data_IF_247766060369
#
_entry.id   IF_247766060369
#
_cell.length_a   1.000
_cell.length_b   1.000
_cell.length_c   1.000
_cell.angle_alpha   90.00
_cell.angle_beta   90.00
_cell.angle_gamma   90.00
#
_symmetry.space_group_name_H-M   'P 1'
#
loop_
_entity.id
_entity.type
_entity.pdbx_description
1 polymer ?
#
# COMPACT_ATOMS: atom_id res chain seq x y z
N UNK A 1 20.19 10.11 4.21
CA UNK A 1 20.01 11.30 5.13
C UNK A 1 19.75 10.54 6.48
N UNK A 2 20.24 11.23 7.56
CA UNK A 2 19.47 9.94 9.02
C UNK A 2 19.08 11.27 9.77
N UNK A 3 17.65 10.31 10.29
CA UNK A 3 16.65 10.72 11.10
C UNK A 3 17.13 10.15 12.61
N UNK A 4 16.86 10.69 13.84
CA UNK A 4 16.29 9.97 15.04
C UNK A 4 15.44 10.38 16.24
N UNK A 5 15.12 9.88 16.62
CA UNK A 5 13.93 10.65 17.56
C UNK A 5 14.38 12.14 18.34
N UNK A 6 13.48 12.47 18.45
CA UNK A 6 13.43 14.18 19.01
C UNK A 6 12.96 13.76 20.42
N UNK A 7 14.15 14.02 20.98
CA UNK A 7 13.47 14.57 22.66
C UNK A 7 12.36 15.67 22.88
N UNK A 8 12.09 14.94 23.89
CA UNK A 8 10.46 16.49 24.22
C UNK A 8 9.87 16.59 23.31
N UNK A 9 9.56 15.56 21.77
CA UNK A 9 8.45 15.56 20.92
C UNK A 9 7.15 15.60 21.81
N UNK A 10 6.24 17.33 21.37
CA UNK A 10 5.11 17.22 22.00
C UNK A 10 3.96 16.71 21.60
N UNK A 11 4.02 15.67 20.37
CA UNK A 11 3.12 14.39 20.08
C UNK A 11 2.85 13.49 20.76
N UNK A 12 4.07 13.35 21.62
CA UNK A 12 3.81 11.88 22.71
C UNK A 12 5.08 10.84 21.94
N UNK A 13 4.54 9.40 21.89
CA UNK A 13 5.94 8.25 21.40
C UNK A 13 6.77 8.63 19.86
N UNK A 14 7.64 8.97 19.76
CA UNK A 14 8.29 8.85 18.37
C UNK A 14 8.21 7.41 17.92
N UNK A 15 7.44 6.45 17.85
CA UNK A 15 7.56 5.01 17.68
C UNK A 15 8.43 4.45 18.26
N UNK A 16 8.80 2.72 17.48
CA UNK A 16 10.05 1.79 18.38
C UNK A 16 11.52 2.32 17.69
N UNK A 17 11.34 3.28 16.48
CA UNK A 17 12.96 3.19 15.16
C UNK A 17 13.88 4.00 16.36
N UNK A 18 14.86 4.07 16.39
CA UNK A 18 15.79 5.15 17.15
C UNK A 18 16.92 5.47 15.99
N UNK A 19 16.76 4.75 14.69
CA UNK A 19 17.59 5.75 13.88
C UNK A 19 16.71 5.05 12.26
N UNK A 20 16.36 6.42 11.51
CA UNK A 20 15.93 5.80 9.83
C UNK A 20 17.22 7.13 8.62
N UNK A 21 17.15 6.35 8.12
CA UNK A 21 18.09 6.17 7.23
C UNK A 21 17.15 5.87 5.65
N UNK A 22 17.42 7.10 5.24
CA UNK A 22 16.66 7.75 3.67
C UNK A 22 17.53 7.91 2.60
N UNK A 23 17.97 7.31 1.86
CA UNK A 23 18.57 7.47 0.39
C UNK A 23 17.72 7.51 -0.79
N UNK A 24 17.96 8.85 -0.82
CA UNK A 24 17.35 9.33 -2.51
C UNK A 24 18.38 8.94 -3.54
N UNK A 25 17.27 7.57 -4.14
CA UNK A 25 18.02 6.91 -5.97
C UNK A 25 16.85 7.09 -6.85
N UNK A 26 17.64 7.81 -7.91
CA UNK A 26 17.45 8.19 -9.40
C UNK A 26 16.88 6.89 -9.66
N UNK A 27 17.93 5.90 -10.04
CA UNK A 27 17.91 4.01 -10.78
C UNK A 27 16.79 3.35 -9.59
N UNK A 28 16.06 2.91 -10.26
CA UNK A 28 14.72 1.96 -9.10
C UNK A 28 15.05 0.77 -9.67
N UNK A 29 15.68 0.26 -10.66
CA UNK A 29 16.85 -0.68 -10.18
C UNK A 29 17.34 -1.19 -9.43
N UNK A 30 18.47 -0.20 -9.11
CA UNK A 30 19.51 -0.15 -8.36
C UNK A 30 18.57 0.07 -6.85
N UNK A 31 17.78 0.58 -6.49
CA UNK A 31 16.67 0.41 -5.45
C UNK A 31 16.39 -1.17 -4.71
N UNK A 32 15.79 -1.37 -6.10
CA UNK A 32 15.20 -3.01 -6.08
C UNK A 32 16.97 -4.08 -5.56
N UNK A 33 18.09 -3.99 -6.40
CA UNK A 33 19.28 -4.56 -5.95
C UNK A 33 19.00 -4.32 -4.37
N UNK A 34 19.12 -3.29 -4.01
CA UNK A 34 20.00 -2.88 -2.75
C UNK A 34 18.73 -3.41 -1.57
N UNK A 35 17.58 -3.27 -1.93
CA UNK A 35 16.31 -3.91 -1.11
C UNK A 35 16.78 -5.51 -0.82
N UNK A 36 16.86 -6.30 -1.91
CA UNK A 36 17.23 -7.62 -2.35
C UNK A 36 18.77 -8.04 -1.80
N UNK A 37 19.56 -7.03 -1.08
CA UNK A 37 20.74 -7.23 -0.77
C UNK A 37 20.35 -7.65 0.77
N UNK A 38 19.33 -6.63 1.01
CA UNK A 38 19.03 -6.25 2.53
C UNK A 38 19.51 -5.02 3.11
N UNK A 39 19.87 -4.28 2.33
CA UNK A 39 20.88 -2.69 2.55
C UNK A 39 19.65 -1.67 2.73
N UNK A 40 18.05 -1.78 2.09
CA UNK A 40 17.11 -0.97 2.54
C UNK A 40 16.19 -2.18 2.77
N UNK A 41 15.66 -1.78 4.62
CA UNK A 41 14.25 -2.67 4.61
C UNK A 41 13.22 -2.58 4.33
N UNK A 42 13.13 -1.50 3.12
CA UNK A 42 12.15 -1.20 2.54
C UNK A 42 11.93 -0.10 1.43
N UNK A 43 11.57 -0.09 0.01
CA UNK A 43 11.45 0.68 -0.88
C UNK A 43 9.55 1.00 -1.52
N UNK A 44 9.86 2.44 -1.89
CA UNK A 44 8.52 2.70 -2.54
C UNK A 44 8.18 3.44 -2.16
N UNK A 45 8.28 4.26 -1.00
CA UNK A 45 8.37 5.69 -0.33
C UNK A 45 8.26 6.59 -1.27
N UNK A 46 7.34 7.98 -1.13
CA UNK A 46 7.45 8.86 -2.46
C UNK A 46 7.36 8.51 -4.00
N UNK A 47 6.29 7.56 -3.66
CA UNK A 47 5.53 7.29 -5.07
C UNK A 47 6.96 6.62 -5.90
N UNK A 48 7.43 5.96 -5.70
CA UNK A 48 8.58 5.27 -6.28
C UNK A 48 8.12 4.46 -7.30
N UNK A 49 7.58 4.12 -8.22
CA UNK A 49 7.63 2.66 -9.01
C UNK A 49 8.82 1.85 -9.10
N UNK A 50 8.28 0.61 -8.97
CA UNK A 50 9.48 -0.60 -9.58
C UNK A 50 9.77 -0.33 -11.05
N UNK A 51 10.53 -0.78 -11.21
CA UNK A 51 10.82 -1.17 -12.94
C UNK A 51 10.23 -2.28 -12.80
N UNK A 52 9.67 -2.35 -14.46
CA UNK A 52 9.08 -3.57 -14.99
C UNK A 52 9.08 -4.44 -14.75
N UNK A 53 10.72 -5.22 -14.98
CA UNK A 53 10.71 -6.58 -14.68
C UNK A 53 10.74 -6.82 -12.94
N UNK A 54 10.92 -5.98 -12.18
CA UNK A 54 10.91 -6.29 -10.74
C UNK A 54 9.30 -6.34 -10.36
N UNK A 55 8.40 -5.67 -10.98
CA UNK A 55 7.12 -5.67 -10.83
C UNK A 55 6.56 -6.94 -11.14
N UNK A 56 6.90 -7.87 -12.54
CA UNK A 56 6.34 -8.60 -12.66
C UNK A 56 7.09 -10.35 -11.96
N UNK A 57 8.51 -9.97 -11.54
CA UNK A 57 8.70 -10.89 -10.11
C UNK A 57 8.22 -10.76 -9.03
N UNK A 58 8.27 -9.55 -8.64
CA UNK A 58 7.05 -9.59 -6.92
C UNK A 58 5.57 -9.80 -7.33
N UNK A 59 5.01 -9.75 -8.64
CA UNK A 59 3.68 -10.01 -8.88
C UNK A 59 3.16 -11.62 -9.21
N UNK A 60 3.94 -12.52 -9.63
CA UNK A 60 4.68 -13.70 -10.08
C UNK A 60 5.05 -14.69 -9.59
N UNK A 61 6.12 -14.54 -8.14
CA UNK A 61 7.28 -15.35 -7.58
C UNK A 61 6.39 -15.80 -6.19
N UNK A 62 6.22 -16.89 -6.23
CA UNK A 62 5.01 -17.21 -4.60
C UNK A 62 6.32 -16.71 -3.61
N UNK A 63 7.66 -16.60 -3.35
CA UNK A 63 8.24 -16.28 -2.67
C UNK A 63 8.39 -14.63 -2.33
N UNK A 64 8.38 -13.80 -3.02
CA UNK A 64 9.02 -12.79 -3.75
C UNK A 64 6.96 -11.89 -3.24
N UNK A 65 6.11 -12.40 -3.51
CA UNK A 65 4.76 -11.49 -3.46
C UNK A 65 4.54 -10.87 -2.44
N UNK A 66 4.41 -11.52 -1.29
CA UNK A 66 4.56 -11.19 -0.02
C UNK A 66 5.17 -10.33 0.33
N UNK A 67 6.13 -9.76 -0.30
CA UNK A 67 6.78 -8.44 0.04
C UNK A 67 6.27 -7.24 -0.58
N UNK A 68 5.94 -7.48 -1.53
CA UNK A 68 4.93 -6.61 -2.16
C UNK A 68 3.59 -6.35 -1.93
N UNK A 69 3.85 -4.59 -0.87
CA UNK A 69 2.49 -4.27 -1.02
C UNK A 69 1.53 -3.67 -2.07
N UNK A 70 0.51 -3.58 -2.63
CA UNK A 70 -0.30 -2.53 -3.21
C UNK A 70 -0.93 -2.14 -2.68
N UNK A 71 -1.30 -0.54 -2.74
CA UNK A 71 -2.48 0.58 -2.52
C UNK A 71 -3.05 1.28 -3.12
N UNK A 72 -4.40 1.62 -3.42
CA UNK A 72 -4.67 2.82 -4.21
C UNK A 72 -3.47 4.25 -4.12
N UNK A 73 -2.66 4.71 -5.15
CA UNK A 73 -2.74 6.40 -4.82
C UNK A 73 -3.41 7.17 -5.83
N UNK A 74 -4.20 7.83 -4.72
CA UNK A 74 -5.20 8.50 -4.87
C UNK A 74 -4.72 9.77 -6.17
N UNK A 75 -5.13 9.06 -7.26
CA UNK A 75 -4.64 9.69 -8.76
C UNK A 75 -5.69 8.89 -9.94
N UNK A 76 -6.06 9.68 -10.24
CA UNK A 76 -6.99 9.50 -11.94
C UNK A 76 -6.42 9.94 -12.98
N UNK A 77 -6.03 9.43 -14.15
CA UNK A 77 -6.47 9.71 -15.44
C UNK A 77 -7.18 9.61 -16.03
N UNK A 78 -7.86 10.49 -16.86
CA UNK A 78 -8.64 10.81 -17.60
C UNK A 78 -8.54 11.56 -19.05
N UNK A 79 -9.70 11.36 -20.05
CA UNK A 79 -9.31 12.09 -21.10
C UNK A 79 -10.31 13.62 -21.05
N UNK A 80 -9.71 14.37 -20.81
CA UNK A 80 -10.30 15.61 -20.64
C UNK A 80 -11.03 16.24 -22.42
N UNK A 81 -11.98 16.21 -22.37
CA UNK A 81 -13.03 17.08 -23.63
C UNK A 81 -13.43 18.68 -23.22
N UNK A 82 -13.17 19.46 -25.06
CA UNK A 82 -12.99 20.87 -24.45
C UNK A 82 -14.65 21.12 -25.08
N UNK A 83 -15.29 21.60 -24.01
CA UNK A 83 -16.93 22.26 -23.68
C UNK A 83 -17.50 23.74 -24.40
N UNK A 84 -16.26 24.54 -24.64
CA UNK A 84 -16.39 25.27 -25.42
C UNK A 84 -16.74 25.49 -26.66
N UNK A 85 -15.90 24.42 -27.36
CA UNK A 85 -15.62 24.38 -28.83
C UNK A 85 -15.11 23.68 -29.17
N UNK A 86 -15.59 22.89 -30.78
CA UNK A 86 -15.09 21.81 -31.17
C UNK A 86 -15.58 20.86 -31.46
N UNK A 87 -16.20 19.50 -31.89
CA UNK A 87 -16.95 18.59 -32.12
C UNK A 87 -17.88 18.07 -30.33
N UNK A 88 -16.95 17.95 -29.54
CA UNK A 88 -17.37 17.82 -28.04
C UNK A 88 -18.01 19.28 -27.48
N UNK A 89 -18.41 20.25 -27.78
CA UNK A 89 -18.99 21.56 -27.63
C UNK A 89 -20.15 21.61 -26.40
N UNK A 90 -20.51 21.95 -25.76
CA UNK A 90 -21.90 22.34 -24.45
C UNK A 90 -22.01 20.59 -24.34
N UNK A 91 -22.74 21.12 -22.79
CA UNK A 91 -23.00 19.96 -22.34
C UNK A 91 -23.81 18.57 -22.75
N UNK A 92 -24.91 19.14 -23.36
CA UNK A 92 -25.66 18.13 -24.48
C UNK A 92 -24.97 17.75 -25.54
N UNK A 93 -25.21 18.79 -26.22
CA UNK A 93 -24.46 18.57 -27.60
C UNK A 93 -22.94 17.72 -28.12
N UNK A 94 -22.41 17.84 -27.03
CA UNK A 94 -21.04 17.18 -27.35
C UNK A 94 -21.44 15.59 -26.60
N UNK A 95 -22.21 15.49 -26.29
CA UNK A 95 -22.71 14.34 -24.84
C UNK A 95 -22.47 13.17 -25.35
N UNK A 96 -22.98 12.66 -26.55
CA UNK A 96 -23.14 11.56 -27.02
C UNK A 96 -21.93 11.19 -28.02
N UNK A 97 -21.21 12.22 -28.39
CA UNK A 97 -19.44 11.90 -28.61
C UNK A 97 -18.71 11.52 -27.42
N UNK A 98 -18.56 12.38 -26.59
CA UNK A 98 -18.28 11.81 -25.56
C UNK A 98 -18.18 10.53 -24.21
N UNK A 99 -19.28 10.22 -24.58
CA UNK A 99 -19.65 8.88 -24.24
C UNK A 99 -19.28 7.84 -25.26
N UNK A 100 -19.38 8.01 -26.91
CA UNK A 100 -19.13 7.21 -28.04
C UNK A 100 -17.56 6.70 -27.82
N UNK A 101 -16.65 8.10 -27.36
CA UNK A 101 -15.17 7.41 -27.45
C UNK A 101 -14.57 7.10 -26.38
N UNK A 102 -15.65 6.90 -25.12
CA UNK A 102 -15.34 6.70 -23.88
C UNK A 102 -15.63 5.03 -23.71
N UNK A 103 -17.24 4.57 -24.85
CA UNK A 103 -17.05 3.26 -24.71
C UNK A 103 -16.34 2.03 -25.60
N UNK A 104 -15.93 2.95 -26.58
CA UNK A 104 -14.81 2.73 -27.13
C UNK A 104 -13.71 2.14 -26.80
N UNK A 105 -13.43 2.45 -25.62
CA UNK A 105 -12.00 2.01 -24.79
C UNK A 105 -12.03 0.84 -23.88
N UNK A 106 -11.33 0.01 -24.21
CA UNK A 106 -11.33 -1.60 -23.11
C UNK A 106 -10.14 -1.03 -22.44
N UNK A 107 -10.63 -0.77 -21.30
CA UNK A 107 -9.67 -0.06 -19.89
C UNK A 107 -8.87 -1.35 -19.43
N UNK A 108 -9.32 -2.36 -19.63
CA UNK A 108 -8.49 -3.47 -18.96
C UNK A 108 -7.30 -3.78 -19.96
N UNK A 109 -7.39 -3.45 -21.19
CA UNK A 109 -6.22 -3.61 -22.26
C UNK A 109 -5.38 -3.06 -22.15
N UNK A 110 -6.17 -1.28 -22.10
CA UNK A 110 -5.35 -0.36 -21.80
C UNK A 110 -4.65 -0.60 -20.81
N UNK A 111 -4.88 -0.76 -19.18
CA UNK A 111 -4.13 -1.13 -18.43
C UNK A 111 -3.25 -2.08 -18.26
N UNK A 112 -3.68 -3.09 -19.22
CA UNK A 112 -2.34 -4.00 -19.43
C UNK A 112 -1.10 -4.12 -20.16
N UNK A 113 -1.37 -2.78 -21.22
CA UNK A 113 -0.44 -2.21 -21.53
C UNK A 113 0.72 -1.10 -21.31
N UNK A 114 -0.32 -0.50 -20.19
CA UNK A 114 0.88 0.80 -19.93
C UNK A 114 0.81 0.75 -18.14
N UNK A 115 -0.02 -0.49 -17.51
CA UNK A 115 0.11 -0.25 -15.94
C UNK A 115 1.28 -1.06 -14.79
N UNK A 116 2.36 -1.67 -15.72
CA UNK A 116 3.27 -3.11 -15.41
C UNK A 116 2.66 -3.86 -14.31
N UNK A 117 2.00 -5.00 -14.67
CA UNK A 117 1.12 -6.13 -14.40
C UNK A 117 0.36 -5.44 -13.26
N UNK A 118 -0.52 -4.21 -13.37
CA UNK A 118 -1.58 -3.29 -12.05
C UNK A 118 -0.97 -3.05 -11.27
N UNK A 119 0.51 -2.85 -11.25
CA UNK A 119 1.20 -2.57 -9.62
C UNK A 119 1.41 -0.75 -10.07
N UNK A 120 1.15 -0.28 -10.77
CA UNK A 120 1.27 1.08 -11.29
C UNK A 120 -0.11 1.85 -11.40
N UNK A 121 -1.05 1.08 -11.86
CA UNK A 121 -2.26 1.77 -12.02
C UNK A 121 -3.29 0.50 -12.15
N UNK A 122 -4.44 0.57 -12.40
CA UNK A 122 -5.73 0.27 -12.94
C UNK A 122 -6.96 0.67 -13.27
N UNK A 123 -7.52 -0.13 -14.14
CA UNK A 123 -8.85 0.88 -14.92
C UNK A 123 -9.45 1.30 -13.57
N UNK A 124 -9.65 2.74 -13.98
CA UNK A 124 -11.15 3.62 -13.58
C UNK A 124 -12.31 3.27 -13.88
N UNK A 125 -13.21 2.84 -12.87
CA UNK A 125 -14.34 2.82 -13.00
C UNK A 125 -15.94 3.35 -12.04
N UNK A 126 -15.06 3.69 -11.19
CA UNK A 126 -16.27 4.45 -10.39
C UNK A 126 -16.20 6.05 -9.83
N UNK A 127 -15.72 7.04 -11.26
CA UNK A 127 -15.60 8.06 -11.39
C UNK A 127 -14.66 8.49 -11.26
N UNK A 128 -14.43 10.29 -11.00
CA UNK A 128 -13.09 11.12 -11.07
C UNK A 128 -12.52 11.00 -9.64
N UNK A 129 -13.18 10.46 -8.97
CA UNK A 129 -12.59 10.26 -7.55
C UNK A 129 -11.87 9.17 -7.72
N UNK A 130 -10.36 8.72 -6.78
CA UNK A 130 -9.69 7.44 -7.08
C UNK A 130 -10.54 6.52 -5.86
N UNK A 131 -10.50 5.18 -5.66
CA UNK A 131 -10.84 4.24 -4.71
C UNK A 131 -9.61 4.67 -3.89
N UNK A 132 -10.47 4.66 -2.85
CA UNK A 132 -9.80 4.70 -0.87
C UNK A 132 -9.81 6.58 -0.85
N UNK A 133 -10.46 7.61 -1.64
CA UNK A 133 -10.61 8.50 -1.27
C UNK A 133 -11.75 8.67 -0.90
N UNK A 134 -12.19 9.92 0.43
CA UNK A 134 -13.94 10.47 0.40
C UNK A 134 -14.52 10.94 -0.47
N UNK A 135 -15.41 10.71 -0.91
CA UNK A 135 -16.51 11.27 -2.40
C UNK A 135 -15.92 9.87 -3.32
N UNK A 136 -15.40 9.04 -3.40
CA UNK A 136 -14.84 7.77 -4.08
C UNK A 136 -16.69 7.40 -4.67
N UNK A 137 -17.33 7.14 -5.40
CA UNK A 137 -18.63 6.77 -6.08
C UNK A 137 -18.65 5.38 -5.82
N UNK A 138 -17.87 4.49 -5.92
CA UNK A 138 -17.78 2.88 -6.35
C UNK A 138 -17.35 2.02 -7.39
N UNK A 139 -16.74 1.16 -6.88
CA UNK A 139 -16.40 0.68 -8.25
C UNK A 139 -17.68 0.25 -9.54
N UNK A 140 -17.27 0.24 -10.49
CA UNK A 140 -18.95 0.54 -12.08
C UNK A 140 -19.64 1.35 -11.74
N UNK A 141 -19.53 2.50 -10.67
CA UNK A 141 -20.53 3.38 -10.63
C UNK A 141 -20.51 4.59 -11.83
N UNK A 142 -19.35 4.50 -12.60
CA UNK A 142 -19.19 5.54 -14.28
C UNK A 142 -19.51 4.39 -15.41
N UNK A 143 -20.91 4.62 -15.23
CA UNK A 143 -21.73 3.33 -16.72
C UNK A 143 -21.07 4.15 -17.87
N UNK A 144 -20.17 5.20 -17.79
CA UNK A 144 -19.63 5.79 -19.34
C UNK A 144 -18.48 4.66 -20.03
N UNK A 145 -17.47 3.89 -18.19
CA UNK A 145 -16.17 3.45 -18.74
C UNK A 145 -16.73 1.66 -19.03
N UNK A 146 -17.60 1.20 -19.32
CA UNK A 146 -18.20 -0.07 -19.41
C UNK A 146 -17.79 0.18 -21.17
N UNK A 147 -16.86 -0.69 -21.27
CA UNK A 147 -16.33 -0.96 -22.85
C UNK A 147 -17.56 -1.76 -23.56
N UNK A 148 -18.41 -1.05 -24.86
CA UNK A 148 -19.06 -1.52 -25.63
C UNK A 148 -18.84 -1.38 -26.76
N UNK A 149 -17.96 -2.19 -27.55
CA UNK A 149 -17.48 -1.23 -29.06
C UNK A 149 -18.55 -1.32 -29.95
N UNK A 150 -19.67 -2.44 -29.91
CA UNK A 150 -20.87 -1.85 -30.67
C UNK A 150 -21.68 -1.17 -30.41
N UNK A 151 -22.12 -0.54 -29.78
CA UNK A 151 -22.87 0.53 -28.98
C UNK A 151 -22.68 2.08 -28.87
N UNK A 152 -20.69 2.15 -28.55
CA UNK A 152 -20.22 2.61 -29.03
C UNK A 152 -19.80 3.36 -30.47
N UNK A 153 -20.02 2.32 -31.49
CA UNK A 153 -19.89 2.85 -32.96
C UNK A 153 -21.43 3.41 -33.34
N UNK A 154 -22.50 2.54 -32.73
CA UNK A 154 -23.95 3.22 -33.36
C UNK A 154 -23.84 4.81 -32.40
N UNK A 155 -23.56 5.02 -31.30
CA UNK A 155 -23.51 5.68 -30.88
C UNK A 155 -23.03 7.58 -31.79
N UNK A 156 -21.60 6.83 -31.93
CA UNK A 156 -20.95 7.63 -32.57
C UNK A 156 -21.25 8.02 -34.09
N UNK A 157 -22.21 6.95 -34.87
CA UNK A 157 -22.44 7.32 -36.46
C UNK A 157 -24.01 7.83 -35.92
N UNK A 158 -24.70 7.91 -34.99
CA UNK A 158 -25.82 8.77 -34.92
C UNK A 158 -25.19 10.55 -34.86
N UNK A 159 -24.05 10.53 -33.82
CA UNK A 159 -23.48 12.02 -33.37
C UNK A 159 -22.97 12.35 -34.20
N UNK A 160 -22.19 11.82 -35.30
CA UNK A 160 -21.56 12.27 -36.60
C UNK A 160 -21.46 11.82 -37.55
N UNK A 161 -22.54 11.28 -38.50
CA UNK A 161 -22.99 10.39 -39.71
C UNK A 161 -22.29 10.84 -40.70
N UNK A 162 -22.02 11.83 -40.90
CA UNK A 162 -20.91 12.36 -42.30
C UNK A 162 -19.72 12.07 -41.78
N UNK A 163 -19.22 11.53 -40.55
CA UNK A 163 -17.83 12.05 -40.00
C UNK A 163 -16.95 13.42 -39.97
N UNK A 164 -18.34 14.10 -39.94
CA UNK A 164 -17.24 15.76 -40.66
C UNK A 164 -16.94 16.27 -38.81
N UNK A 165 -16.95 16.07 -38.29
CA UNK A 165 -16.57 16.31 -36.50
C UNK A 165 -15.46 15.86 -36.13
N UNK A 166 -15.35 14.68 -36.22
CA UNK A 166 -13.70 14.14 -36.35
C UNK A 166 -12.79 14.46 -36.99
N UNK A 167 -13.03 15.48 -38.34
CA UNK A 167 -12.23 15.52 -39.55
C UNK A 167 -10.89 16.14 -38.64
N UNK A 168 -9.60 15.48 -38.96
CA UNK A 168 -8.63 16.21 -37.93
C UNK A 168 -7.99 16.00 -36.50
N UNK A 169 -9.55 15.55 -36.03
CA UNK A 169 -9.10 15.25 -34.38
C UNK A 169 -7.85 14.68 -33.49
N UNK A 170 -7.92 15.44 -32.50
CA UNK A 170 -6.24 15.48 -32.11
C UNK A 170 -6.36 15.09 -30.74
N UNK A 171 -5.66 13.91 -29.54
CA UNK A 171 -5.44 13.92 -28.31
C UNK A 171 -3.81 14.71 -27.88
N UNK A 172 -4.20 15.85 -27.16
CA UNK A 172 -3.14 16.14 -26.65
C UNK A 172 -2.67 16.07 -25.31
N UNK A 173 -1.22 16.08 -25.53
CA UNK A 173 -0.17 15.43 -24.10
C UNK A 173 0.91 16.09 -23.87
N UNK A 174 1.45 16.19 -22.94
CA UNK A 174 2.56 16.68 -22.32
C UNK A 174 3.88 15.76 -22.57
N UNK A 175 4.87 15.42 -22.89
CA UNK A 175 6.08 14.93 -22.86
C UNK A 175 6.33 14.47 -21.84
N UNK A 176 5.91 12.59 -21.93
CA UNK A 176 5.68 11.63 -21.00
C UNK A 176 5.68 10.54 -21.89
N UNK A 177 6.93 9.39 -21.80
CA UNK A 177 6.45 8.17 -22.50
C UNK A 177 5.36 7.63 -21.92
N UNK A 178 4.64 7.52 -20.51
CA UNK A 178 3.44 7.12 -20.47
C UNK A 178 1.89 7.59 -21.55
N UNK A 179 2.76 9.01 -21.11
CA UNK A 179 1.41 9.74 -22.15
C UNK A 179 1.13 9.23 -23.40
N UNK A 180 2.46 9.02 -24.21
CA UNK A 180 2.57 8.83 -25.38
C UNK A 180 1.97 7.18 -25.80
N UNK A 181 2.27 6.03 -24.33
CA UNK A 181 2.03 4.96 -24.78
C UNK A 181 0.14 4.62 -24.80
N UNK A 182 -0.24 6.05 -23.43
CA UNK A 182 -1.74 5.90 -23.57
C UNK A 182 -2.44 6.62 -24.28
N UNK A 183 -1.72 7.37 -25.39
CA UNK A 183 -2.16 8.02 -26.59
C UNK A 183 -2.23 7.07 -27.63
N UNK A 184 -1.25 6.45 -28.38
CA UNK A 184 -0.92 5.31 -29.60
C UNK A 184 -2.57 4.17 -28.99
N UNK A 185 -2.34 3.94 -27.43
CA UNK A 185 -3.19 3.40 -27.07
C UNK A 185 -4.91 3.28 -27.45
N UNK A 186 -5.35 4.44 -27.09
CA UNK A 186 -6.55 5.13 -27.38
C UNK A 186 -6.55 5.40 -28.75
N UNK A 187 -5.85 5.95 -29.35
CA UNK A 187 -6.04 6.18 -30.74
C UNK A 187 -5.84 5.02 -31.67
N UNK A 188 -5.41 3.76 -31.23
CA UNK A 188 -5.38 2.46 -32.13
C UNK A 188 -7.01 1.83 -31.73
N UNK A 189 -7.41 2.47 -30.11
CA UNK A 189 -8.80 1.92 -29.92
C UNK A 189 -10.06 2.62 -30.66
N UNK A 190 -9.65 3.84 -30.75
CA UNK A 190 -10.81 4.76 -31.58
C UNK A 190 -10.69 3.86 -32.90
N UNK A 191 -9.64 3.96 -33.95
CA UNK A 191 -9.39 2.97 -35.16
C UNK A 191 -10.46 1.89 -35.16
N UNK A 192 -9.82 1.10 -34.34
CA UNK A 192 -10.59 -0.19 -34.69
C UNK A 192 -12.29 -0.02 -34.11
N UNK A 193 -12.37 0.58 -33.14
CA UNK A 193 -13.56 0.52 -32.58
C UNK A 193 -14.57 1.23 -33.31
N UNK A 194 -14.02 2.54 -33.34
CA UNK A 194 -14.87 3.60 -34.06
C UNK A 194 -15.32 3.92 -35.46
N UNK A 195 -13.83 3.21 -36.33
CA UNK A 195 -13.01 3.74 -37.63
C UNK A 195 -12.62 5.22 -37.22
N UNK A 196 -12.46 5.89 -36.58
CA UNK A 196 -11.90 7.10 -36.34
C UNK A 196 -10.48 7.49 -36.18
N UNK A 197 -10.17 8.35 -36.91
CA UNK A 197 -8.56 8.21 -36.78
C UNK A 197 -8.04 9.94 -35.76
N UNK A 198 -7.21 9.71 -34.50
CA UNK A 198 -6.87 10.13 -33.60
C UNK A 198 -5.35 10.92 -33.88
N UNK A 199 -5.25 12.08 -34.38
CA UNK A 199 -3.74 12.54 -34.23
C UNK A 199 -3.32 12.47 -32.63
N UNK A 200 -1.98 11.79 -31.99
CA UNK A 200 -1.09 12.06 -31.03
C UNK A 200 -0.16 13.21 -30.94
N UNK A 201 -0.76 13.87 -30.45
CA UNK A 201 0.03 15.94 -30.22
C UNK A 201 0.71 15.87 -29.04
N UNK A 202 2.13 15.59 -29.12
CA UNK A 202 2.87 15.80 -27.74
C UNK A 202 3.13 17.65 -27.94
N UNK A 203 3.44 18.03 -26.68
CA UNK A 203 3.65 19.61 -26.35
C UNK A 203 4.27 19.23 -24.53
N UNK A 204 5.70 20.35 -24.87
CA UNK A 204 6.06 20.45 -23.51
C UNK A 204 5.20 20.99 -22.20
N UNK A 205 5.61 20.33 -21.37
CA UNK A 205 4.97 20.74 -19.85
C UNK A 205 3.99 21.56 -19.52
N UNK A 206 5.27 22.81 -20.18
CA UNK A 206 4.92 24.22 -19.75
C UNK A 206 4.04 24.54 -20.82
N UNK A 207 3.90 25.00 -21.80
CA UNK A 207 3.17 24.83 -22.80
C UNK A 207 2.00 24.49 -22.91
N UNK A 208 1.80 22.61 -22.78
CA UNK A 208 0.89 22.24 -22.28
C UNK A 208 -0.11 22.83 -21.58
N UNK A 209 0.50 22.75 -19.98
CA UNK A 209 -0.55 23.46 -18.93
C UNK A 209 -0.79 24.91 -19.14
N UNK A 210 -0.12 25.91 -19.47
CA UNK A 210 -0.07 27.42 -19.99
C UNK A 210 -1.68 27.13 -20.89
N UNK A 211 -1.30 26.52 -21.93
CA UNK A 211 -2.78 26.37 -23.33
C UNK A 211 -3.79 25.49 -22.69
N UNK A 212 -3.99 24.47 -21.60
CA UNK A 212 -4.95 23.87 -21.06
C UNK A 212 -5.40 24.82 -20.10
N UNK A 213 -4.55 25.22 -19.30
CA UNK A 213 -5.60 26.14 -17.90
C UNK A 213 -5.57 27.19 -18.57
N UNK A 214 -6.98 27.88 -19.03
CA UNK A 214 -7.03 29.37 -18.94
C UNK A 214 -7.46 29.49 -20.54
N UNK A 215 -7.64 28.66 -21.58
CA UNK A 215 -7.25 28.60 -22.99
C UNK A 215 -7.97 27.63 -23.92
N UNK A 216 -9.43 26.50 -22.98
CA UNK A 216 -9.15 25.50 -23.49
C UNK A 216 -9.26 25.21 -24.68
N UNK A 217 -7.50 25.12 -25.15
CA UNK A 217 -6.89 25.09 -26.86
C UNK A 217 -6.90 23.83 -26.91
N UNK A 218 -7.50 22.49 -26.32
CA UNK A 218 -7.40 20.99 -27.23
C UNK A 218 -8.48 20.37 -26.87
N UNK A 219 -9.27 20.00 -28.14
CA UNK A 219 -10.60 19.51 -28.11
C UNK A 219 -10.30 18.10 -27.21
N UNK A 220 -9.69 17.15 -27.22
CA UNK A 220 -9.06 16.46 -26.39
C UNK A 220 -7.99 16.20 -25.98
N UNK A 221 -7.77 16.53 -24.82
CA UNK A 221 -6.21 16.01 -23.89
C UNK A 221 -6.36 15.13 -22.58
N UNK A 222 -4.66 15.01 -22.41
CA UNK A 222 -4.58 13.86 -21.26
C UNK A 222 -5.16 15.03 -19.98
N UNK A 223 -5.34 14.55 -18.89
CA UNK A 223 -5.75 14.76 -17.95
C UNK A 223 -5.85 14.04 -16.62
N UNK A 224 -4.99 14.59 -15.40
CA UNK A 224 -4.88 13.89 -14.33
C UNK A 224 -5.20 14.87 -12.86
N UNK A 225 -5.06 13.91 -11.77
CA UNK A 225 -5.39 14.70 -10.87
C UNK A 225 -5.02 13.72 -9.27
N UNK A 226 -4.01 14.05 -8.70
CA UNK A 226 -3.57 13.52 -7.45
C UNK A 226 -4.19 14.28 -6.56
N UNK A 227 -4.85 13.65 -5.20
CA UNK A 227 -5.20 14.40 -4.29
C UNK A 227 -4.11 14.97 -3.30
N UNK A 228 -4.55 16.67 -3.19
CA UNK A 228 -3.39 17.05 -2.50
C UNK A 228 -4.20 17.26 -1.13
N UNK A 229 -5.56 16.59 -0.83
CA UNK A 229 -6.04 16.15 0.77
C UNK A 229 -7.56 15.25 0.54
N UNK A 230 -7.38 14.30 1.76
CA UNK A 230 -8.47 13.43 1.22
C UNK A 230 -9.91 14.49 1.67
N UNK A 231 -10.49 14.89 0.52
CA UNK A 231 -11.96 15.64 0.81
C UNK A 231 -12.50 16.43 -0.47
N UNK A 232 -12.99 15.45 -1.17
CA UNK A 232 -13.67 15.83 -2.22
C UNK A 232 -13.81 17.17 -2.95
N UNK A 233 -13.86 18.29 -1.86
CA UNK A 233 -13.53 19.54 -2.42
C UNK A 233 -12.56 19.85 -3.33
N UNK A 234 -11.43 18.96 -2.93
CA UNK A 234 -9.58 19.11 -3.57
C UNK A 234 -10.26 18.68 -4.94
N UNK A 235 -10.94 18.44 -5.77
CA UNK A 235 -11.16 17.51 -6.82
C UNK A 235 -12.37 18.60 -7.57
N UNK A 236 -13.18 19.05 -7.07
CA UNK A 236 -14.36 20.04 -7.73
C UNK A 236 -13.65 21.07 -7.78
N UNK A 237 -13.16 22.33 -6.83
CA UNK A 237 -13.20 23.42 -6.83
C UNK A 237 -11.89 23.88 -7.87
N UNK A 238 -10.72 22.62 -8.54
CA UNK A 238 -9.90 23.38 -9.57
C UNK A 238 -10.43 22.95 -10.84
N UNK A 239 -11.35 21.87 -10.71
CA UNK A 239 -11.53 21.22 -11.90
C UNK A 239 -12.74 21.13 -12.75
N UNK A 240 -13.89 21.20 -12.03
CA UNK A 240 -15.06 21.26 -12.71
C UNK A 240 -16.22 22.10 -12.01
N UNK A 241 -15.89 22.87 -11.11
CA UNK A 241 -16.85 24.34 -10.79
C UNK A 241 -16.51 25.27 -12.24
N UNK A 242 -18.02 26.36 -12.40
CA UNK A 242 -17.37 26.92 -13.39
C UNK A 242 -16.25 28.08 -13.58
N UNK A 243 -15.11 28.02 -14.15
CA UNK A 243 -14.47 28.84 -13.70
C UNK A 243 -13.06 28.38 -13.15
N UNK A 244 -12.93 27.17 -12.56
CA UNK A 244 -11.93 26.37 -12.34
C UNK A 244 -10.44 26.20 -12.62
N UNK A 245 -9.55 26.41 -12.18
CA UNK A 245 -8.30 27.25 -12.70
C UNK A 245 -7.50 26.09 -13.85
N UNK A 246 -7.79 24.47 -13.02
CA UNK A 246 -7.05 23.83 -13.42
C UNK A 246 -7.82 22.43 -14.88
N UNK A 247 -9.05 22.66 -14.83
CA UNK A 247 -9.73 22.06 -15.67
C UNK A 247 -9.49 21.97 -17.16
N UNK A 248 -9.59 22.43 -17.88
CA UNK A 248 -9.49 22.47 -18.89
C UNK A 248 -10.15 22.23 -20.20
N UNK A 249 -11.20 21.67 -19.46
CA UNK A 249 -12.37 21.19 -20.32
C UNK A 249 -12.94 22.46 -20.49
N UNK A 250 -13.38 23.81 -20.00
CA UNK A 250 -13.99 24.71 -19.80
C UNK A 250 -15.45 24.51 -19.68
N UNK A 251 -15.84 23.30 -18.82
CA UNK A 251 -17.08 23.28 -18.42
C UNK A 251 -18.01 23.94 -17.30
N UNK A 252 -18.99 24.24 -17.70
CA UNK A 252 -20.14 25.12 -16.79
C UNK A 252 -21.37 24.80 -16.69
N UNK A 253 -21.22 24.45 -15.59
CA UNK A 253 -22.92 24.02 -15.18
C UNK A 253 -23.77 24.67 -14.01
N UNK A 254 -23.89 25.66 -13.82
CA UNK A 254 -24.87 26.49 -12.47
C UNK A 254 -25.32 25.41 -11.41
N UNK A 255 -26.24 24.08 -11.93
CA UNK A 255 -26.31 23.09 -10.89
C UNK A 255 -25.63 22.50 -10.33
N UNK A 256 -23.97 22.12 -10.85
CA UNK A 256 -22.97 21.59 -10.46
C UNK A 256 -22.70 22.55 -9.70
N UNK A 257 -22.06 23.82 -10.16
CA UNK A 257 -22.11 25.02 -8.90
C UNK A 257 -22.73 25.01 -7.94
N UNK A 258 -23.91 25.11 -7.55
CA UNK A 258 -25.25 25.23 -6.85
C UNK A 258 -24.70 24.04 -5.42
N UNK A 259 -24.52 22.19 -6.26
CA UNK A 259 -24.43 21.51 -5.62
C UNK A 259 -22.87 21.54 -4.55
N UNK A 260 -21.87 21.67 -5.33
CA UNK A 260 -20.88 22.34 -4.89
C UNK A 260 -20.54 23.09 -3.97
N UNK A 261 -20.98 24.15 -4.16
CA UNK A 261 -21.24 25.50 -3.45
C UNK A 261 -22.35 24.89 -1.93
N UNK A 262 -23.02 24.24 -2.31
CA UNK A 262 -23.89 23.72 -0.93
C UNK A 262 -23.31 22.57 0.16
N UNK A 263 -22.54 22.49 -0.80
CA UNK A 263 -21.58 21.15 -0.09
C UNK A 263 -20.16 21.37 0.63
N UNK A 264 -19.18 22.36 0.60
CA UNK A 264 -18.64 23.21 0.92
C UNK A 264 -19.02 23.54 2.41
N UNK A 265 -20.40 24.59 1.81
CA UNK A 265 -21.32 24.86 2.96
C UNK A 265 -21.52 23.92 4.53
N UNK A 266 -21.89 23.09 4.09
CA UNK A 266 -21.60 22.05 5.14
C UNK A 266 -21.11 21.68 5.88
N UNK A 267 -21.70 20.73 7.38
CA UNK A 267 -20.18 20.27 8.00
C UNK A 267 -19.25 18.88 7.12
N UNK A 268 -18.38 18.72 7.31
CA UNK A 268 -17.52 17.88 6.84
C UNK A 268 -18.45 16.59 6.55
N UNK A 269 -18.60 15.51 7.73
CA UNK A 269 -19.51 14.75 7.93
C UNK A 269 -21.04 14.53 7.09
N UNK A 270 -21.02 15.70 6.57
CA UNK A 270 -22.63 16.12 5.50
C UNK A 270 -22.16 15.96 4.20
N UNK A 271 -21.57 17.38 4.09
CA UNK A 271 -20.70 17.45 3.00
C UNK A 271 -20.62 16.51 1.79
N UNK A 272 -19.82 15.08 2.09
CA UNK A 272 -19.34 14.13 1.08
C UNK A 272 -20.69 13.62 0.39
N UNK A 273 -21.67 13.66 0.97
CA UNK A 273 -23.06 13.19 -0.07
C UNK A 273 -23.32 14.18 -0.97
N UNK A 274 -23.43 15.41 -0.67
CA UNK A 274 -23.15 16.46 -1.95
C UNK A 274 -22.26 16.37 -2.93
N UNK A 275 -20.94 16.47 -2.81
CA UNK A 275 -20.06 15.88 -4.14
C UNK A 275 -20.20 14.83 -4.57
N UNK A 276 -20.92 13.68 -3.82
CA UNK A 276 -21.51 12.27 -4.99
C UNK A 276 -22.20 12.59 -5.38
N UNK A 277 -23.18 13.14 -5.27
CA UNK A 277 -24.21 13.89 -6.20
C UNK A 277 -23.42 14.61 -7.45
N UNK A 278 -22.65 15.56 -7.07
CA UNK A 278 -21.78 16.53 -8.49
C UNK A 278 -21.16 15.85 -9.10
N UNK A 279 -20.77 14.55 -7.91
CA UNK A 279 -19.67 13.09 -9.05
C UNK A 279 -20.78 12.73 -10.14
N UNK A 280 -21.69 12.38 -9.78
CA UNK A 280 -22.67 11.81 -10.57
C UNK A 280 -23.40 12.48 -11.54
N UNK A 281 -23.21 14.00 -11.96
CA UNK A 281 -23.81 15.02 -12.52
C UNK A 281 -22.45 14.82 -13.10
N UNK A 282 -21.41 14.39 -13.41
CA UNK A 282 -20.26 14.45 -14.11
C UNK A 282 -19.57 13.45 -15.25
N UNK A 283 -20.63 12.19 -14.46
CA UNK A 283 -20.62 11.07 -14.99
C UNK A 283 -21.78 10.84 -16.28
N UNK A 284 -22.86 11.49 -15.65
CA UNK A 284 -23.82 11.79 -16.06
C UNK A 284 -23.63 12.58 -17.79
N UNK A 285 -23.30 13.87 -17.19
CA UNK A 285 -22.92 15.01 -18.51
C UNK A 285 -21.57 14.33 -19.36
N UNK A 286 -20.99 13.17 -19.19
CA UNK A 286 -20.17 12.91 -19.63
C UNK A 286 -18.70 13.68 -20.17
N UNK A 287 -18.42 14.23 -18.97
CA UNK A 287 -17.51 15.49 -18.59
C UNK A 287 -15.62 14.91 -18.94
N UNK A 288 -15.55 13.52 -18.30
CA UNK A 288 -14.38 13.16 -18.40
C UNK A 288 -14.73 11.97 -19.06
N UNK A 289 -13.41 11.27 -19.65
CA UNK A 289 -13.17 9.87 -19.82
C UNK A 289 -12.56 9.12 -19.21
N UNK A 290 -12.76 8.39 -17.97
CA UNK A 290 -11.82 7.93 -16.83
C UNK A 290 -10.99 6.73 -17.59
N UNK A 291 -9.95 6.79 -17.77
CA UNK A 291 -9.24 6.12 -17.89
C UNK A 291 -8.28 4.61 -16.84
N UNK A 292 -7.30 5.42 -15.91
CA UNK A 292 -6.67 4.40 -14.76
C UNK A 292 -7.05 5.22 -13.90
N UNK A 293 -6.76 4.59 -12.57
CA UNK A 293 -6.31 4.75 -10.90
C UNK A 293 -4.97 4.69 -11.12
N UNK A 294 -4.22 5.33 -10.04
CA UNK A 294 -3.17 5.37 -9.91
C UNK A 294 -3.40 4.28 -8.26
N UNK A 295 -1.74 3.49 -8.39
CA UNK A 295 -1.09 2.23 -7.74
C UNK A 295 -0.22 2.47 -7.42
N UNK A 296 -0.23 2.41 -5.95
CA UNK A 296 1.08 2.85 -5.39
C UNK A 296 1.86 1.13 -4.43
N UNK A 297 3.05 1.66 -4.49
CA UNK A 297 4.00 0.16 -4.81
C UNK A 297 4.57 0.30 -3.90
N UNK A 298 4.91 -0.49 -2.96
CA UNK A 298 6.16 -0.97 -1.72
C UNK A 298 6.59 -2.44 -1.52
N UNK A 299 8.28 -2.38 -1.72
CA UNK A 299 8.55 -3.32 -1.23
C UNK A 299 8.98 -3.71 0.37
N UNK A 300 8.47 -4.47 1.05
CA UNK A 300 8.65 -4.57 2.63
C UNK A 300 9.58 -5.77 2.80
N UNK A 301 10.54 -5.67 3.56
CA UNK A 301 10.85 -7.04 4.42
C UNK A 301 10.04 -7.53 4.87
N UNK A 302 9.79 -8.81 5.33
CA UNK A 302 8.58 -9.58 6.28
C UNK A 302 9.11 -8.93 7.55
N UNK A 303 10.45 -8.61 8.29
CA UNK A 303 10.68 -8.59 9.58
C UNK A 303 10.52 -6.81 9.48
N UNK A 304 9.74 -6.17 8.75
CA UNK A 304 9.58 -4.77 8.85
C UNK A 304 7.50 -4.79 8.82
N UNK A 305 7.50 -4.14 9.71
CA UNK A 305 5.53 -4.35 9.94
C UNK A 305 5.38 -2.55 10.21
N UNK A 306 4.25 -2.21 9.73
CA UNK A 306 3.81 -0.74 9.92
C UNK A 306 4.35 -0.21 8.44
N UNK A 307 5.11 -0.20 7.78
CA UNK A 307 5.28 0.06 6.31
C UNK A 307 4.24 -0.01 5.20
N UNK A 308 3.61 0.89 4.40
CA UNK A 308 2.69 0.83 3.65
C UNK A 308 2.49 2.05 3.42
N UNK A 309 1.49 2.56 3.24
CA UNK A 309 0.29 3.54 2.59
C UNK A 309 -0.77 3.59 2.43
N UNK A 310 -1.76 4.66 2.68
CA UNK A 310 -3.24 4.52 2.07
C UNK A 310 -3.38 5.59 0.45
N UNK A 311 -4.45 5.41 -0.03
CA UNK A 311 -4.83 6.27 -0.89
C UNK A 311 -3.27 7.77 -0.69
N UNK A 312 -3.23 8.34 0.07
CA UNK A 312 -2.94 9.40 0.01
C UNK A 312 -1.54 9.85 0.16
N UNK A 313 -1.22 9.11 1.54
CA UNK A 313 0.30 9.06 2.22
C UNK A 313 0.96 7.55 2.33
N UNK A 314 2.28 7.80 2.44
CA UNK A 314 2.78 6.35 3.22
C UNK A 314 2.55 7.07 4.57
N UNK A 315 2.68 5.98 5.20
CA UNK A 315 2.46 5.48 6.85
C UNK A 315 3.82 5.87 7.05
N UNK A 316 3.37 7.08 9.01
CA UNK A 316 4.29 7.44 9.52
C UNK A 316 5.28 7.06 10.01
N UNK A 317 6.61 6.87 10.10
CA UNK A 317 7.90 5.95 10.48
C UNK A 317 7.77 6.30 12.30
N UNK A 318 6.51 6.38 12.59
CA UNK A 318 6.24 6.58 14.02
C UNK A 318 4.79 5.08 14.16
N UNK A 319 4.89 4.73 12.89
CA UNK A 319 4.37 3.37 12.78
C UNK A 319 5.06 2.28 12.91
N UNK A 320 6.37 1.83 11.97
CA UNK A 320 6.83 1.24 11.62
C UNK A 320 7.90 0.73 12.72
N UNK A 321 8.25 -0.77 12.61
CA UNK A 321 8.61 -1.48 13.49
C UNK A 321 9.32 -2.53 12.93
N UNK A 322 10.79 -2.77 13.02
CA UNK A 322 11.44 -3.91 13.06
C UNK A 322 11.43 -5.25 14.02
N UNK A 323 10.65 -6.23 13.47
CA UNK A 323 10.50 -7.58 14.40
C UNK A 323 12.19 -8.21 14.49
N UNK A 324 12.44 -8.63 15.64
CA UNK A 324 13.52 -9.04 16.16
C UNK A 324 12.67 -10.75 15.68
N UNK A 325 13.76 -11.51 14.82
CA UNK A 325 13.66 -13.19 14.36
C UNK A 325 14.60 -13.64 15.88
N UNK A 326 13.24 -14.29 16.24
CA UNK A 326 14.02 -15.28 17.17
C UNK A 326 14.38 -16.40 16.51
N UNK A 327 15.75 -17.08 16.42
CA UNK A 327 16.04 -18.68 16.18
C UNK A 327 15.66 -19.45 17.62
N UNK A 328 14.58 -20.44 17.21
CA UNK A 328 14.47 -21.17 17.86
C UNK A 328 15.12 -22.69 17.70
N UNK A 329 16.45 -22.77 18.03
CA UNK A 329 17.38 -23.67 18.44
C UNK A 329 16.52 -24.61 19.44
N UNK A 330 16.21 -26.11 18.72
CA UNK A 330 15.47 -27.04 19.73
C UNK A 330 16.73 -27.94 19.45
N UNK A 331 17.89 -28.01 21.26
CA UNK A 331 18.33 -28.85 21.42
C UNK A 331 17.97 -30.16 22.26
N UNK A 332 17.94 -31.73 21.58
CA UNK A 332 17.63 -32.61 22.10
C UNK A 332 18.76 -32.88 23.43
N UNK A 333 18.25 -32.74 24.47
CA UNK A 333 19.47 -33.50 25.90
C UNK A 333 18.58 -34.97 26.30
N UNK A 334 19.07 -36.00 26.00
CA UNK A 334 17.99 -37.19 26.49
C UNK A 334 19.54 -37.83 28.28
N UNK A 335 18.34 -37.18 29.03
CA UNK A 335 19.13 -37.62 30.52
C UNK A 335 18.16 -39.37 30.77
N UNK A 336 19.11 -40.10 30.87
CA UNK A 336 19.41 -41.69 31.36
C UNK A 336 19.17 -41.36 32.64
N UNK A 337 18.23 -41.84 33.47
CA UNK A 337 18.22 -42.12 35.05
C UNK A 337 18.54 -43.31 34.63
N UNK A 338 19.57 -44.08 35.39
CA UNK A 338 19.79 -45.76 35.65
C UNK A 338 19.32 -45.55 36.79
N UNK A 339 18.08 -46.18 37.25
CA UNK A 339 17.90 -46.29 39.00
C UNK A 339 18.45 -48.14 38.84
N UNK A 340 18.88 -48.65 39.34
CA UNK A 340 19.52 -50.38 39.63
C UNK A 340 17.75 -50.80 39.78
N UNK A 341 17.27 -51.40 38.55
CA UNK A 341 16.83 -53.10 38.88
C UNK A 341 14.76 -52.47 38.81
N UNK A 342 14.63 -51.95 37.88
CA UNK A 342 13.15 -52.31 37.37
C UNK A 342 13.07 -51.03 36.59
N UNK A 343 12.49 -51.69 35.40
CA UNK A 343 12.02 -50.44 34.21
C UNK A 343 11.65 -49.43 34.52
N UNK A 344 12.06 -47.92 34.42
CA UNK A 344 11.79 -46.87 34.38
C UNK A 344 10.89 -46.28 33.71
N UNK A 345 9.98 -44.97 33.87
CA UNK A 345 9.60 -44.55 32.58
C UNK A 345 10.03 -43.42 31.98
N UNK A 346 10.68 -43.22 30.94
CA UNK A 346 11.56 -42.36 30.02
C UNK A 346 10.25 -41.02 30.01
N UNK A 347 10.65 -40.00 30.34
CA UNK A 347 10.38 -38.25 30.52
C UNK A 347 11.01 -38.18 29.16
N UNK A 348 10.70 -37.33 28.37
CA UNK A 348 11.53 -37.02 27.46
C UNK A 348 10.89 -35.47 27.83
N UNK A 349 11.63 -34.29 27.42
CA UNK A 349 11.60 -32.82 27.71
C UNK A 349 12.15 -32.28 26.96
N UNK A 350 11.70 -31.70 25.84
CA UNK A 350 12.17 -30.61 24.99
C UNK A 350 12.76 -29.37 25.60
N UNK A 351 14.01 -28.62 25.46
CA UNK A 351 14.49 -27.61 25.85
C UNK A 351 14.42 -26.78 24.83
N UNK A 352 13.96 -25.74 24.64
CA UNK A 352 13.70 -25.23 23.36
C UNK A 352 14.88 -23.61 23.82
N UNK A 353 15.89 -23.61 23.02
CA UNK A 353 16.81 -22.46 23.53
C UNK A 353 16.39 -21.06 22.28
N UNK A 354 16.16 -19.47 22.84
CA UNK A 354 15.96 -18.43 21.87
C UNK A 354 17.32 -18.30 21.41
N UNK A 355 17.70 -17.82 20.36
CA UNK A 355 19.32 -17.18 20.06
C UNK A 355 18.69 -16.23 19.39
N UNK A 356 20.07 -15.02 19.95
CA UNK A 356 20.03 -13.70 18.98
C UNK A 356 20.45 -13.97 17.22
N UNK A 357 20.14 -12.99 16.54
CA UNK A 357 20.40 -13.46 15.14
C UNK A 357 21.92 -13.07 14.52
N UNK A 358 22.22 -14.15 14.09
CA UNK A 358 24.08 -13.95 13.63
C UNK A 358 24.70 -15.12 14.42
N UNK A 359 24.37 -15.69 16.04
CA UNK A 359 24.83 -16.77 16.32
C UNK A 359 24.27 -18.27 15.80
N UNK A 360 24.79 -18.97 15.52
CA UNK A 360 24.80 -20.78 15.14
C UNK A 360 24.68 -21.06 16.55
N UNK A 361 24.03 -22.68 16.33
CA UNK A 361 23.78 -23.98 17.18
C UNK A 361 25.45 -24.55 17.68
N UNK A 362 26.49 -24.34 16.84
CA UNK A 362 27.78 -24.39 16.69
C UNK A 362 27.99 -23.42 17.70
N UNK A 363 27.85 -22.41 17.90
CA UNK A 363 28.16 -22.04 19.19
C UNK A 363 27.88 -22.03 20.38
N UNK A 364 26.93 -23.08 20.69
CA UNK A 364 26.86 -23.07 22.36
C UNK A 364 28.05 -24.49 22.51
N UNK A 365 28.92 -24.32 23.20
CA UNK A 365 29.90 -25.33 23.46
C UNK A 365 29.03 -26.49 24.36
N UNK A 366 28.93 -27.64 24.26
CA UNK A 366 28.69 -28.96 25.22
C UNK A 366 30.18 -29.00 26.21
N UNK A 367 29.80 -28.07 27.27
CA UNK A 367 30.61 -28.49 28.70
C UNK A 367 30.32 -29.43 29.41
N UNK A 368 30.40 -31.09 28.80
CA UNK A 368 30.26 -31.91 29.54
C UNK A 368 31.46 -32.23 29.64
N UNK A 369 32.28 -32.54 31.17
CA UNK A 369 33.33 -33.21 31.14
C UNK A 369 32.81 -35.00 31.54
N UNK A 370 33.60 -35.82 31.20
CA UNK A 370 33.30 -37.20 31.11
C UNK A 370 33.07 -37.08 32.80
N UNK A 371 32.24 -38.33 33.10
CA UNK A 371 31.67 -38.83 34.20
C UNK A 371 33.15 -39.57 34.75
N UNK A 372 33.72 -38.69 35.15
CA UNK A 372 35.09 -39.18 36.38
C UNK A 372 34.38 -39.66 37.50
N UNK A 373 34.27 -40.88 38.19
CA UNK A 373 33.58 -41.27 39.68
C UNK A 373 34.51 -40.22 40.28
N UNK A 374 33.76 -39.63 41.54
CA UNK A 374 33.88 -39.77 42.85
C UNK A 374 33.19 -38.91 44.03
N UNK A 375 33.05 -39.64 45.15
CA UNK A 375 31.86 -38.93 46.34
C UNK A 375 32.69 -38.11 46.50
N UNK A 376 32.14 -36.82 47.17
CA UNK A 376 32.00 -36.55 49.02
C UNK A 376 31.96 -34.79 49.06
N UNK A 377 30.79 -34.61 49.58
CA UNK A 377 29.83 -34.33 51.25
C UNK A 377 30.93 -32.84 51.24
N UNK A 378 30.27 -31.85 52.24
CA UNK A 378 29.76 -30.22 52.05
C UNK A 378 30.35 -29.75 53.64
N UNK A 379 30.90 -28.50 52.88
CA UNK A 379 31.81 -27.98 53.66
C UNK A 379 33.00 -26.95 53.18
N UNK A 380 32.26 -25.67 52.65
CA UNK A 380 32.93 -24.84 52.47
C UNK A 380 31.99 -23.67 51.49
N UNK A 381 31.22 -22.54 52.47
CA UNK A 381 31.18 -21.58 51.41
C UNK A 381 31.46 -20.36 52.64
N UNK A 382 32.01 -18.80 51.98
CA UNK A 382 31.95 -18.34 51.33
C UNK A 382 32.96 -18.09 50.23
N UNK A 383 33.11 -17.17 49.52
CA UNK A 383 32.38 -15.57 48.76
C UNK A 383 32.35 -15.59 47.31
N UNK A 384 31.67 -14.32 46.89
CA UNK A 384 31.15 -14.06 45.88
C UNK A 384 31.97 -13.26 44.63
N UNK A 385 31.84 -13.68 43.33
CA UNK A 385 32.33 -12.11 42.87
C UNK A 385 31.46 -12.52 41.30
N UNK A 386 31.34 -11.31 40.80
CA UNK A 386 30.06 -10.55 39.41
C UNK A 386 30.38 -11.49 38.20
N UNK A 387 29.02 -11.35 37.62
CA UNK A 387 29.36 -11.21 35.78
C UNK A 387 29.37 -9.98 35.48
N UNK A 388 30.17 -9.47 34.31
CA UNK A 388 29.97 -8.22 33.75
C UNK A 388 29.72 -8.64 32.30
N UNK A 389 28.48 -7.74 31.84
CA UNK A 389 27.98 -8.04 30.43
C UNK A 389 28.25 -6.59 30.43
N UNK A 390 29.12 -5.95 28.59
CA UNK A 390 29.28 -5.23 28.41
C UNK A 390 27.71 -4.66 27.29
N UNK A 391 27.21 -3.25 27.64
CA UNK A 391 26.44 -2.77 27.09
C UNK A 391 27.04 -1.83 25.81
N UNK A 392 27.39 -2.64 24.74
CA UNK A 392 27.42 -2.09 23.49
C UNK A 392 26.78 -2.96 22.72
N UNK A 393 25.98 -3.66 22.78
CA UNK A 393 24.43 -3.64 22.10
C UNK A 393 23.15 -3.37 23.14
N UNK A 394 23.26 -2.25 23.87
CA UNK A 394 22.19 -1.94 25.16
C UNK A 394 21.62 -3.69 25.82
N UNK A 395 22.66 -3.33 27.10
CA UNK A 395 23.00 -4.63 28.46
C UNK A 395 22.46 -4.12 29.38
N UNK A 396 23.00 -4.55 30.37
CA UNK A 396 22.62 -4.76 32.00
C UNK A 396 23.09 -5.07 32.73
N UNK A 397 22.79 -4.17 34.16
CA UNK A 397 22.52 -4.69 35.33
C UNK A 397 21.94 -4.17 36.69
N UNK A 398 21.43 -4.74 37.54
CA UNK A 398 22.00 -4.97 38.75
C UNK A 398 20.78 -5.57 39.76
N UNK A 399 21.31 -7.06 39.77
CA UNK A 399 21.44 -8.00 41.31
C UNK A 399 20.05 -7.84 42.23
N UNK A 400 20.45 -9.35 42.60
CA UNK A 400 19.33 -10.06 43.46
C UNK A 400 18.67 -9.49 44.33
N UNK A 401 17.44 -10.30 44.30
CA UNK A 401 16.61 -10.93 45.20
C UNK A 401 16.66 -12.26 45.10
N UNK A 402 16.93 -13.25 46.43
CA UNK A 402 17.13 -14.53 46.36
C UNK A 402 15.97 -15.09 47.13
N UNK A 403 15.37 -16.17 47.06
CA UNK A 403 14.71 -17.38 47.69
C UNK A 403 14.64 -18.41 46.46
N UNK A 404 15.06 -19.65 46.66
CA UNK A 404 14.93 -20.95 47.66
C UNK A 404 13.78 -21.74 46.92
N UNK A 405 13.74 -22.91 46.63
CA UNK A 405 13.23 -23.90 46.09
C UNK A 405 12.25 -23.51 44.79
N UNK A 406 11.92 -24.72 43.91
CA UNK A 406 11.96 -24.60 42.22
C UNK A 406 9.93 -24.34 43.01
N UNK A 407 9.77 -23.88 42.00
CA UNK A 407 8.10 -24.29 41.10
C UNK A 407 7.38 -22.84 40.42
N UNK A 408 8.15 -23.06 39.30
CA UNK A 408 7.06 -22.51 38.04
C UNK A 408 7.92 -22.39 36.40
N UNK A 409 7.46 -22.96 35.88
CA UNK A 409 7.30 -23.49 34.30
C UNK A 409 6.82 -21.81 33.60
N UNK A 410 7.07 -21.56 33.13
CA UNK A 410 6.16 -20.13 32.53
C UNK A 410 6.16 -20.57 31.13
N UNK A 411 5.33 -20.94 30.61
CA UNK A 411 4.92 -21.77 29.20
C UNK A 411 4.25 -19.74 28.88
N UNK A 412 4.81 -19.80 27.19
CA UNK A 412 4.44 -18.69 26.70
C UNK A 412 3.23 -18.35 26.10
N UNK A 413 2.54 -17.44 26.52
CA UNK A 413 1.19 -16.64 26.78
C UNK A 413 0.71 -16.77 25.37
N UNK A 414 -0.25 -17.26 25.04
CA UNK A 414 -1.19 -17.17 23.90
C UNK A 414 -1.84 -16.10 23.61
N UNK A 415 -1.57 -15.01 22.73
CA UNK A 415 -1.90 -13.75 22.98
C UNK A 415 -3.54 -13.73 22.08
N UNK A 416 -3.99 -14.63 21.48
CA UNK A 416 -5.28 -14.40 20.58
C UNK A 416 -6.77 -14.26 21.51
N UNK A 417 -6.90 -15.58 22.22
CA UNK A 417 -7.90 -15.65 23.34
C UNK A 417 -8.33 -16.07 24.43
N UNK A 418 -8.23 -14.97 24.92
CA UNK A 418 -9.06 -15.03 26.44
C UNK A 418 -10.19 -15.22 27.04
N UNK A 419 -9.59 -17.02 27.62
CA UNK A 419 -10.25 -17.99 28.19
C UNK A 419 -9.81 -18.59 28.82
N UNK A 420 -9.50 -18.51 30.35
CA UNK A 420 -8.64 -19.58 31.35
C UNK A 420 -9.44 -20.99 31.23
N UNK A 421 -8.71 -22.22 30.21
CA UNK A 421 -8.86 -23.24 30.93
C UNK A 421 -7.97 -24.62 31.71
N UNK A 422 -8.84 -24.76 32.86
CA UNK A 422 -8.26 -25.46 34.19
C UNK A 422 -6.96 -26.97 33.36
N UNK A 423 -5.72 -27.04 33.99
CA UNK A 423 -5.21 -28.08 33.98
C UNK A 423 -5.37 -28.60 35.69
N UNK A 424 -6.16 -29.78 35.68
CA UNK A 424 -6.12 -30.63 37.10
C UNK A 424 -5.21 -32.06 36.32
N UNK A 425 -3.85 -31.65 37.55
CA UNK A 425 -2.98 -32.83 37.62
C UNK A 425 -3.61 -33.87 38.92
N UNK A 426 -4.13 -35.01 38.70
CA UNK A 426 -4.18 -36.22 39.36
C UNK A 426 -3.06 -37.13 39.33
N UNK A 427 -2.33 -37.19 40.57
CA UNK A 427 -1.73 -38.20 41.09
C UNK A 427 -2.10 -39.15 42.10
N UNK A 428 -1.54 -40.72 42.07
CA UNK A 428 -2.34 -41.69 42.49
C UNK A 428 -1.64 -41.46 44.06
N UNK A 429 -2.52 -40.53 44.86
CA UNK A 429 -2.93 -41.11 46.21
C UNK A 429 -3.91 -39.87 46.44
N UNK A 430 -5.31 -40.09 46.59
CA UNK A 430 -6.22 -39.46 46.45
C UNK A 430 -6.28 -38.35 47.53
N UNK A 431 -5.78 -36.84 47.81
CA UNK A 431 -6.16 -36.38 49.00
C UNK A 431 -5.83 -34.61 48.15
N UNK A 432 -7.33 -34.18 48.57
CA UNK A 432 -7.66 -32.60 48.26
C UNK A 432 -6.70 -31.63 49.24
N UNK A 433 -5.50 -30.99 48.71
CA UNK A 433 -5.41 -29.92 49.82
C UNK A 433 -5.52 -28.53 49.35
N UNK A 434 -7.18 -27.82 49.71
CA UNK A 434 -7.40 -26.63 49.40
C UNK A 434 -6.08 -25.73 50.14
N UNK A 435 -5.54 -24.85 50.05
CA UNK A 435 -5.15 -23.69 50.66
C UNK A 435 -5.46 -22.19 49.83
N UNK A 436 -5.41 -21.43 50.99
CA UNK A 436 -6.64 -20.19 50.36
C UNK A 436 -5.76 -19.14 49.87
N UNK A 437 -7.15 -18.09 49.07
CA UNK A 437 -6.69 -16.92 48.49
C UNK A 437 -5.63 -15.98 48.92
N UNK A 438 -4.65 -15.62 47.73
CA UNK A 438 -5.19 -14.02 47.37
C UNK A 438 -5.41 -14.24 46.49
#
# INVERSE_FOLDING_TARGET
MDFAPVAGWYGGKTGALTRVHVEVMADTAAQVAQYESGVFSLIGFGRQPLAPAAATRYTSDAKLKDQLSLVPAGTTFWIGFNLKSGPFAAVEGGRAGRRAFNEAIDRQALAGAVCNQKTTCVAATGGVVSKGLQGYLGDGADYNVKFDAATAKTEYQAWDPDGSKVKGLTYTYDTNAFNQAVCENLAAQWKKNLAVTVGCVEVDRRTFFDQRNGACAYPMFRQSWAADYDHPQDWFDYLFVTGASSSGSCYSNPNLDKEVSSADAALVTSGTAGYRVAGFMLVNDSIFGGLLYGVQQYLVHPYVKGAGGNALYDNDWTEVRILRSALFVGVGARVVHECDGDAGDVVEADVGVLMPDGQRSSDLRPRLEAPGHDVHRADQHPALLAVEVDERLDVLRIQDVGVGQVARVDVVDDLVARRLHRLVARGDRGVQARIPRH
#
